data_IF_528810542088
#
_entry.id   IF_528810542088
#
_cell.length_a   1.000
_cell.length_b   1.000
_cell.length_c   1.000
_cell.angle_alpha   90.00
_cell.angle_beta   90.00
_cell.angle_gamma   90.00
#
_symmetry.space_group_name_H-M   'P 1'
#
loop_
_entity.id
_entity.type
_entity.pdbx_description
1 polymer ?
#
# COMPACT_ATOMS: atom_id res chain seq x y z
N UNK A 1 -65.04 -4.96 42.43
CA UNK A 1 -64.88 -5.76 43.11
C UNK A 1 -63.06 -6.43 42.75
N UNK A 2 -62.35 -5.38 43.31
CA UNK A 2 -60.79 -5.82 43.18
C UNK A 2 -60.54 -6.01 44.73
N UNK A 3 -60.60 -7.58 44.37
CA UNK A 3 -59.76 -7.62 45.86
C UNK A 3 -58.17 -7.49 46.01
N UNK A 4 -58.29 -6.48 47.36
CA UNK A 4 -56.94 -5.87 47.61
C UNK A 4 -55.65 -7.05 47.75
N UNK A 5 -54.77 -7.09 46.74
CA UNK A 5 -54.05 -8.28 47.05
C UNK A 5 -53.06 -7.99 47.75
N UNK A 6 -53.28 -8.54 49.30
CA UNK A 6 -51.98 -8.65 50.25
C UNK A 6 -51.02 -8.10 49.89
N UNK A 7 -50.63 -7.11 50.53
CA UNK A 7 -49.03 -6.67 50.21
C UNK A 7 -48.25 -7.56 50.47
N UNK A 8 -47.95 -8.53 51.02
CA UNK A 8 -47.24 -9.54 50.86
C UNK A 8 -47.01 -10.48 50.04
N UNK A 9 -47.95 -11.02 49.64
CA UNK A 9 -48.18 -11.57 48.39
C UNK A 9 -47.17 -10.83 47.31
N UNK A 10 -47.50 -9.95 46.92
CA UNK A 10 -46.93 -8.81 45.82
C UNK A 10 -45.55 -8.66 45.89
N UNK A 11 -44.96 -9.21 47.34
CA UNK A 11 -43.42 -8.80 47.52
C UNK A 11 -43.12 -9.65 47.25
N UNK A 12 -43.61 -11.15 47.90
CA UNK A 12 -43.17 -12.47 47.16
C UNK A 12 -43.44 -13.07 45.68
N UNK A 13 -44.05 -12.63 45.40
CA UNK A 13 -44.07 -12.64 43.50
C UNK A 13 -42.92 -11.57 43.07
N UNK A 14 -42.51 -10.68 43.61
CA UNK A 14 -41.36 -9.34 42.72
C UNK A 14 -40.07 -10.05 43.18
N UNK A 15 -39.93 -11.18 44.55
CA UNK A 15 -38.82 -11.68 44.71
C UNK A 15 -38.76 -12.78 43.53
N UNK A 16 -39.78 -13.89 43.42
CA UNK A 16 -39.76 -14.63 42.61
C UNK A 16 -39.78 -14.11 41.26
N UNK A 17 -39.98 -13.43 40.42
CA UNK A 17 -39.72 -12.74 39.42
C UNK A 17 -38.27 -12.30 39.48
N UNK A 18 -37.40 -11.45 39.80
CA UNK A 18 -36.11 -11.37 40.22
C UNK A 18 -35.20 -12.50 40.48
N UNK A 19 -35.98 -13.61 40.82
CA UNK A 19 -34.86 -14.85 41.00
C UNK A 19 -35.07 -15.72 39.58
N UNK A 20 -35.81 -15.74 39.37
CA UNK A 20 -36.16 -16.04 37.83
C UNK A 20 -35.16 -15.10 36.83
N UNK A 21 -35.37 -14.03 36.51
CA UNK A 21 -34.59 -12.74 36.00
C UNK A 21 -32.91 -12.83 36.17
N UNK A 22 -32.85 -13.38 37.53
CA UNK A 22 -31.34 -13.46 37.65
C UNK A 22 -30.96 -15.10 37.31
N UNK A 23 -31.45 -15.46 37.48
CA UNK A 23 -31.08 -17.13 37.12
C UNK A 23 -31.04 -17.26 35.59
N UNK A 24 -31.54 -16.54 34.47
CA UNK A 24 -31.46 -16.42 33.21
C UNK A 24 -30.33 -15.53 32.87
N UNK A 25 -29.57 -14.87 33.39
CA UNK A 25 -28.07 -14.56 33.06
C UNK A 25 -26.76 -15.33 33.33
N UNK A 26 -26.95 -16.82 34.13
CA UNK A 26 -26.39 -17.83 34.42
C UNK A 26 -25.90 -18.34 32.50
N UNK A 27 -27.09 -18.65 32.06
CA UNK A 27 -26.40 -19.64 30.87
C UNK A 27 -26.06 -18.30 29.37
N UNK A 28 -26.89 -17.27 29.65
CA UNK A 28 -26.03 -16.31 28.94
C UNK A 28 -24.34 -15.90 29.24
N UNK A 29 -24.03 -16.06 30.73
CA UNK A 29 -22.57 -15.44 30.78
C UNK A 29 -21.89 -16.74 30.42
N UNK A 30 -22.33 -17.93 30.28
CA UNK A 30 -21.71 -18.77 29.98
C UNK A 30 -21.40 -19.15 28.05
N UNK A 31 -22.20 -18.97 27.38
CA UNK A 31 -22.27 -18.75 25.91
C UNK A 31 -21.18 -17.32 25.69
N UNK A 32 -21.68 -16.17 26.59
CA UNK A 32 -20.48 -15.15 26.28
C UNK A 32 -19.28 -16.01 26.51
N UNK A 33 -19.04 -16.24 27.84
CA UNK A 33 -17.15 -16.77 28.11
C UNK A 33 -16.84 -17.80 27.37
N UNK A 34 -17.86 -18.42 26.60
CA UNK A 34 -17.29 -19.49 25.45
C UNK A 34 -17.11 -18.75 24.43
N UNK A 35 -17.59 -17.50 24.02
CA UNK A 35 -17.09 -16.97 22.84
C UNK A 35 -15.81 -15.91 23.52
N UNK A 36 -15.48 -15.87 24.55
CA UNK A 36 -14.65 -15.26 24.77
C UNK A 36 -13.10 -15.99 24.56
N UNK A 37 -13.57 -17.17 24.88
CA UNK A 37 -12.67 -18.37 25.02
C UNK A 37 -12.31 -19.00 23.76
N UNK A 38 -13.45 -18.78 22.88
CA UNK A 38 -12.67 -18.81 21.40
C UNK A 38 -11.70 -17.65 21.06
N UNK A 39 -11.86 -16.19 20.93
CA UNK A 39 -11.15 -15.31 20.59
C UNK A 39 -10.00 -15.62 21.08
N UNK A 40 -9.73 -15.84 22.37
CA UNK A 40 -8.21 -16.32 23.53
C UNK A 40 -7.22 -17.26 22.82
N UNK A 41 -8.04 -18.40 22.52
CA UNK A 41 -7.20 -19.24 21.77
C UNK A 41 -6.97 -19.09 20.53
N UNK A 42 -7.50 -18.35 19.66
CA UNK A 42 -7.52 -18.00 18.12
C UNK A 42 -5.91 -17.13 18.65
N UNK A 43 -6.20 -16.17 19.41
CA UNK A 43 -4.44 -14.83 19.41
C UNK A 43 -3.12 -15.23 20.03
N UNK A 44 -3.45 -17.07 21.02
CA UNK A 44 -3.04 -17.41 21.34
C UNK A 44 -1.42 -18.37 19.98
N UNK A 45 -2.05 -18.58 18.78
CA UNK A 45 -1.55 -19.12 18.00
C UNK A 45 -1.18 -18.15 17.23
N UNK A 46 -1.59 -16.81 17.41
CA UNK A 46 -1.04 -15.83 16.13
C UNK A 46 0.35 -15.09 16.26
N UNK A 47 0.88 -14.90 14.91
CA UNK A 47 2.72 -13.91 15.19
C UNK A 47 2.30 -12.75 14.71
N UNK A 48 2.87 -11.93 15.16
CA UNK A 48 3.29 -10.20 14.03
C UNK A 48 3.57 -10.66 13.26
N UNK A 49 4.71 -11.58 12.11
CA UNK A 49 4.64 -11.62 10.80
C UNK A 49 3.90 -12.28 10.38
N UNK A 50 2.87 -12.73 10.38
CA UNK A 50 1.63 -13.86 9.76
C UNK A 50 2.58 -15.03 9.58
N UNK A 51 3.69 -15.53 9.75
CA UNK A 51 4.71 -16.77 9.60
C UNK A 51 3.93 -17.71 10.63
N UNK A 52 3.08 -17.80 11.96
CA UNK A 52 2.01 -18.07 12.67
C UNK A 52 1.07 -19.42 11.83
N UNK A 53 0.87 -20.60 12.28
CA UNK A 53 -0.59 -20.83 11.83
C UNK A 53 -1.81 -20.52 11.53
N UNK A 54 -1.46 -19.43 12.18
CA UNK A 54 -3.01 -17.91 12.26
C UNK A 54 -2.62 -16.72 11.96
N UNK A 55 -3.10 -16.56 10.57
CA UNK A 55 -2.91 -14.93 10.22
C UNK A 55 -3.68 -13.87 10.93
N UNK A 56 -2.77 -12.82 11.07
CA UNK A 56 -3.95 -11.57 12.06
C UNK A 56 -4.18 -10.63 11.03
N UNK A 57 -3.93 -10.75 9.95
CA UNK A 57 -5.04 -9.96 8.79
C UNK A 57 -6.29 -9.33 8.83
N UNK A 58 -7.00 -10.32 9.35
CA UNK A 58 -8.72 -10.42 9.47
C UNK A 58 -9.16 -9.42 10.41
N UNK A 59 -9.73 -8.96 9.30
CA UNK A 59 -10.19 -7.27 9.86
C UNK A 59 -11.83 -7.97 10.80
N UNK A 60 -12.06 -9.02 10.27
CA UNK A 60 -13.16 -9.50 10.66
C UNK A 60 -13.10 -10.30 12.33
N UNK A 61 -12.27 -10.90 12.84
CA UNK A 61 -11.90 -10.62 14.44
C UNK A 61 -11.67 -9.87 14.99
N UNK A 62 -11.24 -8.21 14.70
CA UNK A 62 -11.46 -7.33 15.78
C UNK A 62 -12.32 -6.83 15.49
N UNK A 63 -13.57 -7.33 14.46
CA UNK A 63 -14.95 -6.84 14.34
C UNK A 63 -15.76 -7.60 15.15
N UNK A 64 -15.30 -8.89 15.20
CA UNK A 64 -15.86 -9.73 16.38
C UNK A 64 -15.82 -9.07 17.46
N UNK A 65 -14.53 -9.07 18.04
CA UNK A 65 -13.74 -8.50 19.15
C UNK A 65 -14.87 -7.56 19.91
N UNK A 66 -14.69 -6.38 19.11
CA UNK A 66 -15.48 -5.35 19.15
C UNK A 66 -17.09 -5.46 19.27
N UNK A 67 -17.54 -6.28 19.08
CA UNK A 67 -18.77 -6.70 18.69
C UNK A 67 -19.50 -7.44 20.55
N UNK A 68 -18.14 -8.57 20.76
CA UNK A 68 -18.38 -9.00 22.08
C UNK A 68 -18.47 -8.18 23.11
N UNK A 69 -17.32 -7.04 23.02
CA UNK A 69 -16.95 -5.91 24.19
C UNK A 69 -18.13 -5.10 24.29
N UNK A 70 -19.05 -4.81 23.09
CA UNK A 70 -20.65 -4.31 23.13
C UNK A 70 -21.28 -5.28 23.48
N UNK A 71 -21.26 -6.87 23.43
CA UNK A 71 -21.95 -7.55 24.38
C UNK A 71 -21.85 -7.54 25.60
N UNK A 72 -20.64 -7.80 26.38
CA UNK A 72 -20.57 -7.88 27.55
C UNK A 72 -20.72 -6.13 28.32
N UNK A 73 -20.66 -5.15 27.85
CA UNK A 73 -20.48 -3.71 27.94
C UNK A 73 -22.35 -3.71 28.38
N UNK A 74 -23.33 -4.19 27.13
CA UNK A 74 -24.85 -4.29 27.40
C UNK A 74 -25.34 -4.58 28.17
N UNK A 75 -24.34 -6.02 28.72
CA UNK A 75 -25.03 -7.09 29.91
C UNK A 75 -24.06 -6.14 31.15
N UNK A 76 -23.20 -5.64 31.18
CA UNK A 76 -23.01 -5.16 32.50
C UNK A 76 -23.78 -3.78 32.92
N UNK A 77 -24.37 -3.18 32.39
CA UNK A 77 -25.28 -2.11 32.27
C UNK A 77 -26.68 -2.43 32.74
N UNK A 78 -26.79 -3.94 32.16
CA UNK A 78 -28.06 -4.09 32.35
C UNK A 78 -28.23 -4.91 33.59
N UNK A 79 -27.81 -5.34 34.16
CA UNK A 79 -26.58 -6.05 35.50
C UNK A 79 -26.79 -5.33 36.75
N UNK A 80 -26.28 -4.20 35.91
CA UNK A 80 -26.07 -3.02 36.98
C UNK A 80 -27.37 -2.10 37.16
N UNK A 81 -28.18 -2.03 36.40
CA UNK A 81 -29.51 -1.30 36.49
C UNK A 81 -30.45 -2.41 37.27
N UNK A 82 -30.61 -3.76 37.38
CA UNK A 82 -31.03 -4.50 37.93
C UNK A 82 -30.47 -4.14 39.23
N UNK A 83 -28.94 -4.34 39.81
CA UNK A 83 -28.42 -3.98 40.97
C UNK A 83 -29.49 -2.94 41.60
N UNK A 84 -29.08 -1.51 40.93
CA UNK A 84 -29.72 -0.45 41.68
C UNK A 84 -31.26 -0.55 41.66
N UNK A 85 -32.10 -1.15 40.98
CA UNK A 85 -33.39 -1.79 41.44
C UNK A 85 -33.85 -2.65 42.52
N UNK A 86 -32.92 -3.44 42.47
CA UNK A 86 -33.06 -4.46 44.08
C UNK A 86 -32.76 -3.34 45.29
N UNK A 87 -31.60 -2.43 45.16
CA UNK A 87 -30.76 -2.00 46.36
C UNK A 87 -32.35 -0.96 46.91
N UNK A 88 -33.05 -0.48 45.79
CA UNK A 88 -34.19 1.15 45.63
C UNK A 88 -35.47 -0.08 46.58
N UNK A 89 -35.47 -1.44 46.11
CA UNK A 89 -37.07 -2.12 46.51
C UNK A 89 -36.33 -2.33 48.17
N UNK A 90 -35.30 -3.06 48.53
CA UNK A 90 -34.81 -3.29 49.38
C UNK A 90 -34.78 -1.98 50.43
N UNK A 91 -34.37 -0.71 49.89
CA UNK A 91 -34.49 0.21 50.88
C UNK A 91 -36.02 0.86 51.23
N UNK A 92 -36.33 1.01 49.84
CA UNK A 92 -38.28 0.88 49.85
C UNK A 92 -38.79 -0.07 50.92
N UNK A 93 -38.82 -1.04 51.42
CA UNK A 93 -39.30 -1.74 51.88
C UNK A 93 -38.79 -1.89 53.43
N UNK A 94 -37.47 -2.00 53.63
CA UNK A 94 -36.93 -1.16 54.85
C UNK A 94 -37.85 -0.16 55.61
N UNK A 95 -38.20 0.87 54.97
CA UNK A 95 -39.05 1.60 55.28
C UNK A 95 -40.64 1.49 55.34
N UNK A 96 -40.92 0.50 55.01
CA UNK A 96 -41.61 0.35 55.22
C UNK A 96 -42.30 -0.79 56.07
N UNK A 97 -41.63 -1.44 56.65
CA UNK A 97 -41.59 -2.25 57.37
C UNK A 97 -40.73 -2.33 58.83
N UNK A 98 -41.47 -1.92 59.65
CA UNK A 98 -41.07 -1.76 61.34
C UNK A 98 -41.63 -2.90 61.96
N UNK A 99 -40.43 -3.56 61.93
CA UNK A 99 -40.33 -4.73 63.39
C UNK A 99 -41.07 -5.71 62.97
N UNK A 100 -41.49 -6.76 61.57
CA UNK A 100 -41.92 -7.83 61.47
C UNK A 100 -41.08 -9.13 61.48
N UNK A 101 -40.72 -10.28 61.80
CA UNK A 101 -40.30 -11.48 61.48
C UNK A 101 -40.22 -11.85 60.04
N UNK A 102 -41.16 -11.59 59.37
CA UNK A 102 -41.12 -12.42 58.34
C UNK A 102 -40.53 -11.26 56.77
N UNK A 103 -40.75 -10.16 57.53
CA UNK A 103 -39.72 -8.62 57.18
C UNK A 103 -38.20 -8.79 57.31
N UNK A 104 -37.81 -9.86 58.19
CA UNK A 104 -36.22 -10.18 58.04
C UNK A 104 -35.92 -10.92 56.94
N UNK A 105 -36.86 -12.29 56.76
CA UNK A 105 -36.67 -13.34 55.67
C UNK A 105 -36.44 -12.35 54.31
N UNK A 106 -37.45 -11.49 54.14
CA UNK A 106 -37.80 -10.95 52.96
C UNK A 106 -36.24 -10.18 52.45
N UNK A 107 -35.70 -9.20 53.79
CA UNK A 107 -34.65 -8.58 53.69
C UNK A 107 -33.18 -10.19 53.79
N UNK A 108 -33.50 -10.81 54.17
CA UNK A 108 -32.18 -11.81 53.67
C UNK A 108 -32.37 -11.97 52.30
N UNK A 109 -33.19 -12.37 51.45
CA UNK A 109 -33.36 -12.71 50.36
C UNK A 109 -32.82 -12.08 49.48
N UNK A 110 -33.37 -10.29 49.54
CA UNK A 110 -32.85 -9.35 48.61
C UNK A 110 -31.68 -9.20 48.99
N UNK A 111 -31.16 -9.06 49.66
CA UNK A 111 -29.08 -9.23 49.98
C UNK A 111 -28.86 -10.36 49.41
N UNK A 112 -28.55 -11.37 49.58
CA UNK A 112 -28.97 -12.32 48.70
C UNK A 112 -28.80 -12.19 47.46
N UNK A 113 -30.03 -12.04 46.63
CA UNK A 113 -29.63 -11.24 45.71
C UNK A 113 -28.81 -10.39 45.17
N UNK A 114 -28.89 -9.40 46.10
CA UNK A 114 -27.40 -8.02 45.46
C UNK A 114 -26.20 -8.92 45.35
N UNK A 115 -26.07 -9.56 46.26
CA UNK A 115 -24.53 -10.65 46.38
C UNK A 115 -24.09 -11.41 45.17
N UNK A 116 -25.62 -11.44 44.32
CA UNK A 116 -25.02 -12.57 43.28
C UNK A 116 -25.36 -12.02 42.00
N UNK A 117 -25.75 -10.76 42.32
CA UNK A 117 -25.77 -9.43 41.54
C UNK A 117 -24.37 -9.33 41.04
N UNK A 118 -23.53 -8.79 42.48
CA UNK A 118 -22.45 -7.88 42.42
C UNK A 118 -21.05 -9.41 41.78
N UNK A 119 -21.45 -10.73 42.19
CA UNK A 119 -20.56 -11.85 41.89
C UNK A 119 -20.97 -11.60 40.33
N UNK A 120 -21.91 -11.38 39.30
CA UNK A 120 -22.17 -11.23 38.02
C UNK A 120 -21.68 -10.44 37.47
N UNK A 121 -21.64 -9.04 38.18
CA UNK A 121 -20.90 -7.87 37.53
C UNK A 121 -19.46 -7.93 37.70
N UNK A 122 -18.89 -8.34 38.71
CA UNK A 122 -17.64 -8.94 38.86
C UNK A 122 -16.70 -9.54 37.71
N UNK A 123 -17.69 -10.86 37.58
CA UNK A 123 -17.38 -11.58 36.30
C UNK A 123 -17.28 -10.74 35.05
N UNK A 124 -18.41 -10.03 34.50
CA UNK A 124 -18.53 -9.08 33.03
C UNK A 124 -17.43 -8.44 33.22
N UNK A 125 -17.30 -7.85 34.42
CA UNK A 125 -15.96 -6.77 34.10
C UNK A 125 -14.77 -7.52 34.32
N UNK A 126 -14.45 -8.55 34.52
CA UNK A 126 -13.24 -9.52 34.80
C UNK A 126 -13.45 -10.16 33.12
N UNK A 127 -14.09 -10.64 33.00
CA UNK A 127 -14.50 -10.47 30.76
C UNK A 127 -14.09 -9.61 29.80
N UNK A 128 -14.72 -8.60 30.64
CA UNK A 128 -14.09 -6.97 29.72
C UNK A 128 -12.72 -6.71 29.88
N UNK A 129 -12.18 -7.08 30.86
CA UNK A 129 -10.80 -6.35 31.09
C UNK A 129 -9.84 -7.52 30.10
N UNK A 130 -10.23 -8.65 30.25
CA UNK A 130 -9.70 -9.64 29.29
C UNK A 130 -9.68 -9.52 27.74
N UNK A 131 -10.89 -9.05 27.70
CA UNK A 131 -11.41 -8.57 26.16
C UNK A 131 -10.93 -7.61 25.69
N UNK A 132 -10.48 -6.58 26.52
CA UNK A 132 -10.05 -5.03 26.24
C UNK A 132 -8.18 -5.45 25.86
N UNK A 133 -7.29 -6.10 26.66
CA UNK A 133 -6.26 -6.90 27.07
C UNK A 133 -5.98 -7.52 25.50
N UNK A 134 -6.88 -8.59 25.37
CA UNK A 134 -6.91 -9.40 23.83
C UNK A 134 -6.91 -8.27 22.48
N UNK A 135 -7.62 -7.11 22.55
CA UNK A 135 -7.90 -5.97 21.77
C UNK A 135 -6.43 -5.07 21.95
N UNK A 136 -6.24 -4.85 22.74
CA UNK A 136 -4.64 -3.94 22.57
C UNK A 136 -3.80 -5.08 21.64
N UNK A 137 -3.62 -6.32 22.38
CA UNK A 137 -2.37 -7.13 21.98
C UNK A 137 -2.48 -7.09 20.19
N UNK A 138 -3.96 -7.49 19.80
CA UNK A 138 -3.95 -7.95 18.77
C UNK A 138 -3.69 -6.28 17.58
N UNK A 139 -3.92 -5.20 17.74
CA UNK A 139 -3.60 -3.80 17.56
C UNK A 139 -2.60 -3.74 17.27
N UNK A 140 -1.50 -3.91 18.77
CA UNK A 140 0.05 -4.06 18.84
C UNK A 140 0.50 -4.81 17.41
N UNK A 141 0.27 -5.65 17.67
CA UNK A 141 0.54 -6.94 16.82
C UNK A 141 0.42 -6.74 14.78
N UNK A 142 -1.16 -5.93 14.67
CA UNK A 142 -0.91 -5.11 13.46
C UNK A 142 -0.08 -4.20 12.98
N UNK A 143 0.61 -3.48 14.19
CA UNK A 143 1.13 -2.15 13.75
C UNK A 143 2.70 -2.48 13.94
N UNK A 144 2.81 -4.01 14.62
CA UNK A 144 4.19 -4.08 14.25
C UNK A 144 4.16 -5.08 12.60
N UNK A 145 3.46 -5.78 12.39
CA UNK A 145 3.02 -6.39 10.77
C UNK A 145 3.04 -5.07 9.98
N UNK A 146 2.26 -4.09 10.20
CA UNK A 146 2.46 -3.28 9.45
C UNK A 146 3.75 -2.65 8.83
N UNK A 147 4.45 -2.06 10.22
CA UNK A 147 5.98 -1.57 10.54
C UNK A 147 6.97 -2.55 9.31
N UNK A 148 6.40 -4.02 9.73
CA UNK A 148 7.60 -4.33 9.06
C UNK A 148 7.12 -4.72 7.46
N UNK A 149 6.00 -4.96 6.88
CA UNK A 149 5.66 -4.58 5.70
C UNK A 149 5.93 -3.45 4.68
N UNK A 150 5.93 -2.27 5.52
CA UNK A 150 6.91 -0.92 5.28
C UNK A 150 8.11 -1.13 5.26
N UNK A 151 8.74 -1.38 5.86
CA UNK A 151 10.28 -1.55 6.22
C UNK A 151 10.72 -2.85 5.14
N UNK A 152 10.18 -3.60 4.54
CA UNK A 152 10.27 -4.24 3.69
C UNK A 152 10.53 -3.73 2.36
N UNK A 153 8.81 -3.05 2.11
CA UNK A 153 8.76 -2.42 0.85
C UNK A 153 9.76 -1.28 0.36
N UNK A 154 10.12 -0.68 1.89
CA UNK A 154 11.37 0.41 1.66
C UNK A 154 12.86 -0.10 1.45
N UNK A 155 12.96 -1.32 2.12
CA UNK A 155 14.15 -2.00 1.70
C UNK A 155 14.21 -2.70 -0.04
N UNK A 156 13.43 -3.07 -0.22
CA UNK A 156 13.11 -3.21 -1.92
C UNK A 156 13.20 -1.98 -2.86
N UNK A 157 12.19 -1.29 -2.26
CA UNK A 157 12.37 0.16 -2.95
C UNK A 157 13.93 0.92 -3.11
N UNK A 158 14.88 0.98 -1.98
CA UNK A 158 16.30 0.91 -2.09
C UNK A 158 16.95 0.21 -3.17
N UNK A 159 16.58 -0.76 -2.93
CA UNK A 159 17.09 -1.98 -3.78
C UNK A 159 17.08 -1.66 -5.25
N UNK A 160 15.86 -1.89 -5.87
CA UNK A 160 15.80 -1.34 -6.92
C UNK A 160 16.19 0.05 -7.15
N UNK A 161 15.98 0.89 -6.86
CA UNK A 161 16.44 2.34 -6.64
C UNK A 161 18.18 1.69 -7.30
N UNK A 162 19.09 1.75 -6.45
CA UNK A 162 19.89 1.32 -6.51
C UNK A 162 20.87 0.34 -8.20
N UNK A 163 19.78 -0.17 -8.38
CA UNK A 163 19.42 -1.80 -10.05
C UNK A 163 19.69 -0.09 -11.00
N UNK A 164 18.49 0.51 -11.07
CA UNK A 164 18.28 1.30 -11.48
C UNK A 164 19.20 2.57 -11.29
N UNK A 165 19.76 3.12 -10.61
CA UNK A 165 21.24 3.96 -10.49
C UNK A 165 22.00 3.56 -11.40
N UNK A 166 22.43 2.36 -11.35
CA UNK A 166 23.65 1.10 -11.90
C UNK A 166 23.68 1.29 -13.23
N UNK A 167 21.79 0.63 -13.88
CA UNK A 167 21.75 1.04 -15.26
C UNK A 167 21.73 2.35 -15.93
N UNK A 168 21.10 3.67 -15.39
CA UNK A 168 21.44 5.26 -15.60
C UNK A 168 23.10 5.43 -15.44
N UNK A 169 23.96 4.82 -14.87
CA UNK A 169 24.95 5.17 -15.16
C UNK A 169 26.00 4.20 -16.26
N UNK A 170 25.37 3.14 -16.39
CA UNK A 170 25.72 1.74 -17.83
C UNK A 170 24.97 2.70 -18.96
N UNK A 171 23.71 3.10 -18.48
CA UNK A 171 23.56 4.29 -20.04
C UNK A 171 24.38 5.32 -20.34
N UNK A 172 24.38 5.64 -19.31
CA UNK A 172 25.13 7.08 -19.83
C UNK A 172 26.43 7.34 -20.34
N UNK A 173 27.11 5.83 -19.69
CA UNK A 173 28.54 5.27 -20.50
C UNK A 173 28.31 4.61 -21.76
N UNK A 174 27.16 3.94 -22.20
CA UNK A 174 26.63 3.45 -23.50
C UNK A 174 26.53 5.00 -24.79
N UNK A 175 25.64 5.85 -24.16
CA UNK A 175 25.09 7.28 -24.76
C UNK A 175 26.95 7.40 -25.35
N UNK A 176 27.57 7.80 -24.18
CA UNK A 176 28.61 8.39 -24.39
C UNK A 176 29.88 7.47 -25.44
N UNK A 177 29.83 6.76 -25.73
CA UNK A 177 30.75 5.73 -26.58
C UNK A 177 29.86 5.70 -27.80
N UNK A 178 28.74 5.77 -27.62
CA UNK A 178 27.91 5.77 -28.67
C UNK A 178 28.13 7.16 -29.53
N UNK A 179 27.92 8.77 -29.13
CA UNK A 179 28.43 9.74 -29.51
C UNK A 179 29.65 9.94 -30.12
N UNK A 180 30.53 8.95 -29.93
CA UNK A 180 32.10 8.96 -30.40
C UNK A 180 31.92 7.83 -31.79
N UNK A 181 30.75 7.08 -31.23
CA UNK A 181 30.69 5.87 -32.88
C UNK A 181 30.31 6.66 -33.89
N UNK A 182 29.40 7.60 -33.26
CA UNK A 182 28.83 8.61 -34.09
C UNK A 182 29.64 9.66 -35.06
N UNK A 183 30.40 9.77 -34.19
CA UNK A 183 31.82 11.07 -34.88
C UNK A 183 32.93 10.27 -35.80
N UNK A 184 32.84 9.03 -35.38
CA UNK A 184 33.32 8.07 -36.32
C UNK A 184 32.82 7.58 -37.80
N UNK A 185 31.63 7.79 -37.40
CA UNK A 185 30.59 7.05 -39.08
C UNK A 185 30.70 8.69 -39.49
N UNK A 186 30.59 9.47 -39.34
CA UNK A 186 30.54 11.22 -39.74
C UNK A 186 32.07 11.04 -40.33
N UNK A 187 33.13 10.65 -40.21
CA UNK A 187 34.55 11.29 -40.82
C UNK A 187 34.35 9.67 -42.03
N UNK A 188 33.85 8.67 -41.25
CA UNK A 188 33.47 8.13 -42.57
C UNK A 188 32.87 8.38 -43.86
N UNK A 189 31.62 8.80 -43.30
CA UNK A 189 30.57 9.42 -44.27
C UNK A 189 31.81 10.69 -45.47
N UNK A 190 32.17 11.72 -44.60
CA UNK A 190 32.80 12.36 -45.30
C UNK A 190 34.08 11.74 -46.45
N UNK A 191 34.59 10.82 -45.81
CA UNK A 191 35.45 10.20 -46.77
C UNK A 191 34.84 9.57 -47.88
N UNK A 192 33.70 9.01 -47.64
CA UNK A 192 33.03 8.63 -49.22
C UNK A 192 32.26 9.57 -49.89
N UNK A 193 32.03 10.75 -49.89
CA UNK A 193 31.46 11.77 -50.42
C UNK A 193 32.47 12.12 -51.20
N UNK A 194 33.92 12.16 -50.67
CA UNK A 194 35.05 12.68 -51.63
C UNK A 194 35.57 11.74 -52.51
N UNK A 195 35.78 10.49 -52.30
CA UNK A 195 36.01 9.19 -53.11
C UNK A 195 35.04 8.97 -54.22
N UNK A 196 34.30 8.88 -53.66
CA UNK A 196 32.90 8.58 -54.50
C UNK A 196 33.07 9.49 -55.69
N UNK A 197 32.74 10.70 -56.23
CA UNK A 197 32.73 11.23 -57.29
C UNK A 197 34.61 11.52 -58.03
N UNK A 198 35.51 11.50 -57.13
CA UNK A 198 37.10 11.63 -57.65
C UNK A 198 37.20 10.12 -58.21
N UNK A 199 36.42 8.49 -57.64
CA UNK A 199 36.37 7.40 -58.44
C UNK A 199 35.71 7.33 -59.55
N UNK A 200 34.60 7.89 -60.07
CA UNK A 200 33.63 8.10 -61.03
C UNK A 200 35.08 9.28 -61.84
N UNK A 201 34.91 10.09 -61.49
CA UNK A 201 36.16 10.81 -62.76
C UNK A 201 37.34 9.71 -62.94
N UNK A 202 38.09 9.14 -62.03
CA UNK A 202 38.98 8.07 -62.60
C UNK A 202 38.40 6.87 -63.31
N UNK A 203 37.16 6.77 -63.43
CA UNK A 203 36.93 5.62 -63.95
C UNK A 203 36.52 6.06 -65.78
N UNK A 204 35.81 7.10 -65.59
CA UNK A 204 35.34 7.95 -67.33
C UNK A 204 36.73 8.34 -67.60
N UNK A 205 37.99 8.59 -67.04
CA UNK A 205 38.75 9.19 -67.66
C UNK A 205 39.94 7.95 -68.17
N UNK A 206 39.76 6.51 -67.44
CA UNK A 206 40.87 5.43 -67.64
C UNK A 206 40.29 4.58 -68.87
N UNK A 207 38.50 5.11 -68.91
CA UNK A 207 38.01 4.00 -70.30
C UNK A 207 38.12 5.31 -71.38
N UNK A 208 38.20 6.79 -71.21
CA UNK A 208 37.98 7.79 -72.71
C UNK A 208 39.80 8.13 -73.11
N UNK A 209 40.73 7.52 -72.13
CA UNK A 209 42.25 7.73 -72.22
C UNK A 209 42.59 6.48 -73.35
N UNK A 210 41.93 5.35 -73.30
CA UNK A 210 42.64 3.74 -73.67
C UNK A 210 41.55 3.83 -75.07
N UNK A 211 41.29 4.15 -76.09
CA UNK A 211 40.94 4.07 -76.96
C UNK A 211 41.86 2.92 -77.87
N UNK A 212 41.27 1.76 -78.41
CA UNK A 212 42.58 0.48 -78.65
C UNK A 212 42.03 1.22 -80.39
N UNK A 213 42.88 2.38 -81.13
CA UNK A 213 42.62 1.96 -82.71
C UNK A 213 43.18 1.01 -82.78
N UNK A 214 42.87 0.74 -84.14
CA UNK A 214 43.36 -0.97 -85.06
C UNK A 214 44.55 -0.89 -85.56
N UNK A 215 45.95 0.22 -84.98
CA UNK A 215 47.00 0.11 -85.59
C UNK A 215 47.85 0.94 -84.10
N UNK A 216 48.80 -0.07 -83.61
CA UNK A 216 49.53 -0.06 -82.61
C UNK A 216 50.17 1.72 -82.18
N UNK A 217 49.82 2.91 -82.07
CA UNK A 217 49.44 4.33 -81.61
C UNK A 217 48.39 4.42 -80.37
N UNK A 218 48.87 4.53 -79.41
CA UNK A 218 48.14 5.28 -77.99
C UNK A 218 47.97 6.42 -78.25
N UNK A 219 47.26 7.48 -78.75
CA UNK A 219 46.86 8.81 -78.67
C UNK A 219 46.29 9.49 -77.00
N UNK A 220 47.42 10.03 -77.42
CA UNK A 220 46.91 11.39 -75.78
C UNK A 220 46.17 12.52 -76.18
N UNK A 221 45.02 12.66 -76.07
CA UNK A 221 44.68 14.03 -76.34
C UNK A 221 45.40 14.82 -75.54
N UNK A 222 45.61 16.44 -75.91
CA UNK A 222 45.89 17.53 -75.58
C UNK A 222 45.57 18.10 -74.55
N UNK A 223 44.00 17.89 -74.35
CA UNK A 223 43.46 18.29 -73.21
C UNK A 223 43.50 17.64 -71.82
N UNK A 224 44.45 18.33 -71.20
CA UNK A 224 44.90 18.08 -69.68
C UNK A 224 44.31 19.46 -68.74
N UNK A 225 44.26 20.42 -69.21
CA UNK A 225 43.34 21.42 -68.94
C UNK A 225 41.99 20.93 -68.76
N UNK A 226 41.34 20.29 -69.40
CA UNK A 226 40.04 19.77 -68.71
C UNK A 226 40.28 19.08 -67.27
N UNK A 227 41.69 18.01 -67.14
CA UNK A 227 41.14 17.63 -66.14
C UNK A 227 41.54 18.20 -64.75
N UNK A 228 42.25 19.00 -65.11
CA UNK A 228 42.68 20.36 -63.91
C UNK A 228 41.19 21.20 -63.48
N UNK A 229 40.09 21.70 -64.40
CA UNK A 229 39.08 22.23 -64.34
C UNK A 229 37.86 21.01 -63.94
N UNK A 230 37.92 20.15 -64.44
CA UNK A 230 37.14 19.09 -64.16
C UNK A 230 37.29 18.86 -62.27
N UNK A 231 39.20 17.94 -62.15
CA UNK A 231 38.84 18.18 -60.71
C UNK A 231 38.47 19.61 -59.88
N UNK A 232 39.38 20.87 -60.24
CA UNK A 232 39.40 21.81 -59.48
C UNK A 232 37.58 21.77 -59.40
N UNK A 233 36.44 21.87 -60.19
CA UNK A 233 35.41 22.09 -60.07
C UNK A 233 34.67 21.26 -59.22
N UNK A 234 35.13 19.99 -59.01
CA UNK A 234 34.78 19.09 -57.78
C UNK A 234 35.22 19.30 -56.90
N UNK A 235 36.09 19.44 -56.64
CA UNK A 235 36.58 20.08 -55.17
C UNK A 235 36.13 21.05 -54.71
N UNK A 236 35.27 22.14 -55.59
CA UNK A 236 34.82 22.79 -55.70
C UNK A 236 33.66 22.71 -54.81
N UNK A 237 32.98 21.92 -55.51
CA UNK A 237 31.25 21.35 -54.98
C UNK A 237 31.30 20.17 -53.56
N UNK A 238 32.67 19.75 -53.67
CA UNK A 238 32.78 18.92 -51.86
C UNK A 238 32.50 20.16 -51.06
N UNK A 239 33.70 21.01 -51.33
CA UNK A 239 33.80 22.45 -50.22
C UNK A 239 32.65 22.82 -50.23
N UNK A 240 31.51 23.05 -51.25
CA UNK A 240 30.47 23.75 -51.15
C UNK A 240 29.16 23.05 -50.67
N UNK A 241 29.56 21.51 -50.61
CA UNK A 241 27.92 20.56 -49.75
C UNK A 241 28.54 20.83 -48.54
N UNK A 242 29.60 20.53 -48.54
CA UNK A 242 30.56 20.66 -46.66
C UNK A 242 29.84 21.85 -46.46
N UNK A 243 30.22 23.20 -46.88
CA UNK A 243 29.87 24.31 -45.96
C UNK A 243 28.42 24.32 -45.85
N UNK A 244 27.53 24.30 -46.81
CA UNK A 244 25.79 23.90 -46.85
C UNK A 244 25.07 22.84 -45.95
N UNK A 245 26.64 21.86 -46.05
CA UNK A 245 26.10 20.87 -44.77
C UNK A 245 26.09 21.42 -43.60
N UNK A 246 27.88 22.31 -42.88
CA UNK A 246 27.58 22.65 -41.92
C UNK A 246 26.59 23.76 -41.23
N UNK A 247 27.02 24.58 -42.12
CA UNK A 247 25.70 25.72 -41.89
C UNK A 247 24.18 25.33 -41.43
N UNK A 248 23.40 24.52 -42.66
CA UNK A 248 22.14 23.37 -42.27
C UNK A 248 21.99 22.61 -40.37
N UNK A 249 23.43 22.06 -40.54
CA UNK A 249 24.01 21.60 -38.91
C UNK A 249 23.56 22.72 -38.12
N UNK A 250 24.23 23.92 -37.94
CA UNK A 250 24.37 25.07 -37.24
C UNK A 250 22.87 25.46 -36.76
N UNK A 251 22.50 25.73 -37.90
CA UNK A 251 20.85 26.44 -37.75
C UNK A 251 19.63 25.57 -37.57
N UNK A 252 20.26 24.04 -37.07
CA UNK A 252 19.12 23.26 -36.88
C UNK A 252 19.25 23.18 -35.09
N UNK A 253 18.93 24.08 -34.67
CA UNK A 253 19.06 24.23 -33.01
C UNK A 253 17.13 24.59 -33.04
N UNK A 254 17.15 23.26 -32.18
CA UNK A 254 16.02 23.17 -31.89
C UNK A 254 15.06 23.69 -32.01
N UNK A 255 13.43 23.66 -32.07
CA UNK A 255 12.40 24.37 -32.48
C UNK A 255 11.97 24.78 -31.26
N UNK A 256 11.53 26.02 -31.24
CA UNK A 256 11.14 26.78 -29.98
C UNK A 256 10.01 26.57 -29.34
N UNK A 257 9.10 25.64 -29.51
CA UNK A 257 8.14 24.93 -28.79
C UNK A 257 8.28 23.48 -27.90
N UNK A 258 9.99 23.63 -27.77
CA UNK A 258 10.47 22.14 -26.59
C UNK A 258 10.29 22.86 -25.65
N UNK A 259 10.73 24.56 -25.17
CA UNK A 259 11.03 25.01 -24.19
C UNK A 259 9.56 25.34 -23.39
N UNK A 260 8.58 25.47 -23.96
CA UNK A 260 7.36 25.63 -23.26
C UNK A 260 6.70 24.42 -22.49
N UNK A 261 7.31 23.02 -22.57
CA UNK A 261 6.79 22.02 -22.70
C UNK A 261 7.21 21.30 -21.11
N UNK A 262 8.37 21.98 -20.81
CA UNK A 262 9.42 21.16 -19.36
C UNK A 262 8.54 22.53 -18.07
N UNK A 263 7.68 23.66 -18.65
CA UNK A 263 6.98 24.41 -17.60
C UNK A 263 5.63 24.15 -17.32
N UNK A 264 4.93 23.22 -18.00
CA UNK A 264 4.16 22.92 -17.53
C UNK A 264 3.91 21.72 -16.68
N UNK A 265 4.86 20.88 -16.34
CA UNK A 265 4.47 19.84 -16.04
C UNK A 265 4.91 19.69 -14.50
N UNK A 266 5.68 21.27 -14.22
CA UNK A 266 6.11 21.67 -12.38
C UNK A 266 5.14 22.73 -11.70
N UNK A 267 3.59 23.10 -12.54
CA UNK A 267 3.00 23.85 -11.96
C UNK A 267 1.70 23.13 -11.51
#
# INVERSE_FOLDING_TARGET
>A
MFETIDPMTMLEIQILILDNAISNWRPYLLDLQAESDLHVAAILGATPDDSGPIRMSNAGERQSLMVLDGKVLNSLAAVKHTKEVVSALSAAYNSASEGSTSSNNINIALSEKLSDLDILSLKLQTMRTTIQGISNLVSNFLDLNSGYALQELARESRRENEEMRKLSERMHRLAEKSTQDAASVKVLTILTLIYLPATVVSNFFSTSFVGTGSNEHIFVTPDWWIFLVAAVALTAFTLYVWWVWMNIQVHRKYPWWWARKLDGELG
#
